data_IF_095640767023
#
_entry.id   IF_095640767023
#
_cell.length_a   1.000
_cell.length_b   1.000
_cell.length_c   1.000
_cell.angle_alpha   90.00
_cell.angle_beta   90.00
_cell.angle_gamma   90.00
#
_symmetry.space_group_name_H-M   'P 1'
#
loop_
_entity.id
_entity.type
_entity.pdbx_description
1 polymer ?
#
# COMPACT_ATOMS: atom_id res chain seq x y z
N UNK A 1 -8.52 -11.27 -9.39
CA UNK A 1 -8.14 -10.90 -8.78
C UNK A 1 -7.73 -10.93 -9.20
N UNK A 2 -7.79 -10.61 -8.51
CA UNK A 2 -7.20 -10.24 -8.67
C UNK A 2 -6.64 -9.86 -9.17
N UNK A 3 -6.32 -9.62 -9.14
CA UNK A 3 -5.84 -9.34 -9.36
C UNK A 3 -4.71 -8.98 -9.58
N UNK A 4 -4.29 -8.75 -9.64
CA UNK A 4 -3.90 -8.26 -10.25
C UNK A 4 -3.92 -8.17 -9.68
N UNK A 5 -3.68 -7.90 -9.37
CA UNK A 5 -3.57 -7.15 -10.10
C UNK A 5 -4.16 -6.61 -10.21
N UNK A 6 -3.94 -6.08 -10.06
CA UNK A 6 -4.50 -6.12 -9.61
C UNK A 6 -5.18 -5.39 -10.35
N UNK A 7 -5.56 -5.18 -10.23
CA UNK A 7 -5.93 -4.85 -9.77
C UNK A 7 -6.26 -4.28 -9.84
N UNK A 8 -6.53 -4.38 -9.29
CA UNK A 8 -6.72 -4.08 -9.24
C UNK A 8 -6.98 -3.67 -8.80
N UNK A 9 -6.75 -3.05 -8.80
CA UNK A 9 -7.42 -3.01 -8.12
C UNK A 9 -8.62 -2.87 -7.87
N UNK A 10 -8.61 -2.87 -8.62
CA UNK A 10 -8.98 -2.33 -9.02
C UNK A 10 -9.83 -2.52 -8.64
N UNK A 11 -10.30 -2.38 -9.04
CA UNK A 11 -10.92 -2.45 -8.93
C UNK A 11 -11.95 -1.73 -8.76
N UNK A 12 -12.07 -1.04 -9.21
CA UNK A 12 -12.64 -0.76 -9.06
C UNK A 12 -13.97 -0.38 -8.34
N UNK A 13 -14.17 -0.11 -8.41
CA UNK A 13 -15.03 0.20 -8.24
C UNK A 13 -15.13 0.77 -7.23
N UNK A 14 -15.51 1.10 -7.33
CA UNK A 14 -15.50 1.65 -6.61
C UNK A 14 -15.51 1.96 -5.68
N UNK A 15 -15.45 1.48 -5.88
CA UNK A 15 -15.40 1.72 -4.70
C UNK A 15 -14.95 1.59 -3.78
N UNK A 16 -14.52 2.02 -3.01
CA UNK A 16 -13.69 2.22 -1.87
C UNK A 16 -13.25 1.08 -0.97
N UNK A 17 -11.81 1.28 -1.24
CA UNK A 17 -11.33 0.32 -0.12
C UNK A 17 -11.94 -0.33 0.65
N UNK A 18 -12.16 -1.76 1.34
CA UNK A 18 -12.87 -2.27 2.38
C UNK A 18 -12.02 -1.41 3.31
N UNK A 19 -12.38 -0.99 4.78
CA UNK A 19 -12.18 -0.76 5.71
C UNK A 19 -10.85 -1.53 6.80
N UNK A 20 -10.76 -2.71 6.25
CA UNK A 20 -9.32 -3.34 6.23
C UNK A 20 -8.82 -4.30 5.25
N UNK A 21 -8.37 -4.63 4.61
CA UNK A 21 -7.70 -5.66 3.60
C UNK A 21 -6.16 -5.98 3.93
N UNK A 22 -6.20 -6.86 4.04
CA UNK A 22 -4.50 -7.27 4.27
C UNK A 22 -3.79 -8.46 3.22
N UNK A 23 -3.00 -7.66 2.86
CA UNK A 23 -2.08 -8.25 1.55
C UNK A 23 -0.53 -8.77 2.37
N UNK A 24 -0.61 -9.52 1.80
CA UNK A 24 0.99 -10.33 1.72
C UNK A 24 1.88 -10.00 0.78
N UNK A 25 3.22 -9.55 0.99
CA UNK A 25 4.38 -9.30 -0.07
C UNK A 25 5.31 -10.30 0.26
N UNK A 26 5.58 -11.09 -0.80
CA UNK A 26 6.92 -11.40 -0.42
C UNK A 26 8.06 -10.23 -0.77
N UNK A 27 9.22 -10.44 0.13
CA UNK A 27 10.36 -10.01 0.07
C UNK A 27 10.84 -9.69 -1.52
N UNK A 28 10.90 -8.49 -1.77
CA UNK A 28 10.98 -7.81 -3.26
C UNK A 28 10.12 -7.88 -3.93
N UNK A 29 9.07 -7.57 -3.72
CA UNK A 29 7.52 -7.67 -4.10
C UNK A 29 7.39 -6.26 -3.82
N UNK A 30 6.77 -5.58 -5.03
CA UNK A 30 6.07 -4.24 -4.81
C UNK A 30 4.52 -4.31 -5.64
N UNK A 31 4.28 -3.24 -4.66
CA UNK A 31 2.35 -3.11 -4.86
C UNK A 31 2.52 -1.96 -5.35
N UNK A 32 1.61 -1.84 -6.47
CA UNK A 32 1.44 -0.14 -6.88
C UNK A 32 0.11 0.15 -6.25
N UNK A 33 -0.09 1.15 -6.25
CA UNK A 33 -1.44 2.07 -5.97
C UNK A 33 -1.40 3.41 -6.13
N UNK A 34 -2.63 3.13 -6.97
CA UNK A 34 -2.81 4.48 -7.48
C UNK A 34 -4.20 5.38 -7.06
N UNK A 35 -3.92 6.46 -7.18
CA UNK A 35 -5.28 7.53 -6.43
C UNK A 35 -5.77 7.05 -5.55
N UNK A 36 -4.52 6.85 -4.37
CA UNK A 36 -5.01 6.38 -2.82
C UNK A 36 -4.51 7.23 -1.81
N UNK A 37 -4.99 8.66 -2.91
CA UNK A 37 -4.69 9.64 -1.56
C UNK A 37 -5.97 9.33 0.03
N UNK A 38 -4.73 9.50 0.76
CA UNK A 38 -5.99 9.40 2.11
C UNK A 38 -6.02 7.81 2.71
N UNK A 39 -5.74 6.95 1.73
CA UNK A 39 -5.74 5.25 2.41
C UNK A 39 -4.17 5.48 3.45
N UNK A 40 -4.68 5.04 4.66
CA UNK A 40 -3.37 4.55 5.21
C UNK A 40 -3.02 3.00 5.42
N UNK A 41 -1.78 2.75 5.13
CA UNK A 41 -1.16 1.55 4.88
C UNK A 41 -0.32 1.66 6.22
N UNK A 42 -0.67 0.21 6.81
CA UNK A 42 -0.11 0.13 7.56
C UNK A 42 0.56 -1.34 7.88
N UNK A 43 1.98 -1.32 8.27
CA UNK A 43 2.93 -2.39 8.45
C UNK A 43 2.72 -3.54 9.74
N UNK A 44 1.94 -4.59 9.39
CA UNK A 44 1.07 -5.29 10.56
C UNK A 44 2.52 -6.25 10.81
N UNK A 45 3.42 -6.90 9.78
CA UNK A 45 4.12 -7.18 9.65
C UNK A 45 5.26 -7.41 8.89
N UNK A 46 7.05 -7.52 9.19
CA UNK A 46 7.46 -7.26 8.32
C UNK A 46 7.79 -5.38 8.08
N UNK A 47 8.14 -5.67 7.15
CA UNK A 47 8.95 -3.91 6.67
C UNK A 47 9.02 -3.83 5.58
N UNK A 48 8.18 -2.55 5.21
CA UNK A 48 8.16 -2.26 3.97
C UNK A 48 8.60 -0.52 3.67
N UNK A 49 8.59 -0.25 2.56
CA UNK A 49 8.95 0.76 1.96
C UNK A 49 8.08 1.72 1.15
N UNK A 50 7.75 2.91 1.33
CA UNK A 50 6.82 3.33 0.37
C UNK A 50 7.50 4.75 -0.03
N UNK A 51 7.18 4.54 -1.57
CA UNK A 51 7.34 5.95 -1.71
C UNK A 51 6.71 6.43 -3.02
N UNK A 52 6.29 7.97 -2.86
CA UNK A 52 5.14 8.87 -3.78
C UNK A 52 5.59 9.49 -4.36
N UNK A 53 4.58 9.29 -6.09
CA UNK A 53 4.78 10.17 -6.91
C UNK A 53 5.31 11.27 -6.50
N UNK A 54 6.90 11.90 -7.22
CA UNK A 54 7.11 13.76 -6.66
C UNK A 54 7.12 14.06 -5.23
N UNK A 55 7.00 12.72 -4.50
CA UNK A 55 7.61 13.07 -3.34
C UNK A 55 9.06 12.87 -3.18
N UNK A 56 9.83 13.43 -2.37
CA UNK A 56 11.30 13.06 -2.00
C UNK A 56 11.24 12.56 -0.72
N UNK A 57 10.22 12.06 0.26
CA UNK A 57 10.74 11.33 1.22
C UNK A 57 10.11 9.74 0.77
N UNK A 58 10.94 9.11 0.83
CA UNK A 58 10.62 7.44 1.16
C UNK A 58 10.31 7.43 2.66
N UNK A 59 9.45 6.42 2.85
CA UNK A 59 8.92 6.45 4.36
C UNK A 59 9.38 4.73 4.54
N UNK A 60 9.55 4.21 5.52
CA UNK A 60 10.18 2.66 5.92
C UNK A 60 9.56 2.96 7.21
N UNK A 61 8.42 1.52 6.54
CA UNK A 61 7.43 1.02 7.89
C UNK A 61 7.71 0.12 8.34
N UNK A 62 7.80 -0.08 10.07
CA UNK A 62 8.29 -1.20 10.46
C UNK A 62 6.85 -2.13 11.44
N UNK A 63 6.58 -3.06 11.83
CA UNK A 63 5.78 -3.58 12.27
C UNK A 63 5.39 -2.25 13.34
N UNK A 64 3.56 -2.40 13.12
CA UNK A 64 3.32 -1.72 14.22
C UNK A 64 2.61 -0.37 13.63
N UNK A 65 3.69 0.41 12.32
CA UNK A 65 3.86 1.36 11.74
C UNK A 65 2.89 1.88 10.91
N UNK A 66 2.09 2.84 10.84
CA UNK A 66 1.71 3.32 9.68
C UNK A 66 1.59 4.79 8.93
N UNK A 67 1.18 4.64 7.57
CA UNK A 67 1.87 5.97 6.74
C UNK A 67 0.30 6.27 6.13
N UNK A 68 -0.45 7.23 6.26
CA UNK A 68 -1.00 7.80 5.35
C UNK A 68 -0.59 8.75 3.59
N UNK A 69 -1.36 7.84 2.66
CA UNK A 69 -0.96 8.58 1.43
C UNK A 69 -1.45 9.97 1.33
N UNK A 70 -0.70 10.98 0.63
CA UNK A 70 -0.86 12.11 0.49
C UNK A 70 -1.02 12.12 -1.03
N UNK A 71 -0.79 11.59 -1.71
CA UNK A 71 -0.29 12.07 -2.94
C UNK A 71 -1.53 10.62 -3.77
N UNK A 72 -1.84 11.85 -4.68
CA UNK A 72 -2.72 11.01 -5.73
C UNK A 72 -2.45 10.03 -6.86
N UNK A 73 -0.62 10.34 -6.76
CA UNK A 73 -0.29 9.36 -7.94
C UNK A 73 0.21 8.23 -7.70
N UNK A 74 0.73 7.86 -7.98
CA UNK A 74 1.59 6.19 -8.15
C UNK A 74 2.62 6.76 -6.63
N UNK A 75 1.62 5.23 -5.83
CA UNK A 75 2.71 5.31 -4.79
C UNK A 75 3.39 3.40 -4.76
N UNK A 76 4.47 3.15 -4.67
CA UNK A 76 4.60 1.77 -4.57
C UNK A 76 4.93 1.41 -2.82
N UNK A 77 4.46 0.26 -2.74
CA UNK A 77 5.23 -0.06 -1.20
C UNK A 77 6.00 -1.61 -1.40
N UNK A 78 6.83 -1.37 -1.54
CA UNK A 78 7.99 -2.51 -1.76
C UNK A 78 8.51 -3.39 -0.72
N UNK A 79 8.51 -4.44 -0.49
CA UNK A 79 9.18 -5.29 0.47
C UNK A 79 10.13 -5.41 0.65
N UNK A 80 10.39 -4.95 1.81
CA UNK A 80 11.89 -5.24 2.12
C UNK A 80 12.24 -6.23 2.92
N UNK A 81 11.27 -6.96 3.57
CA UNK A 81 10.84 -8.10 4.16
C UNK A 81 9.85 -9.25 3.72
N UNK A 82 9.58 -10.35 3.44
CA UNK A 82 8.17 -10.80 3.69
C UNK A 82 7.42 -10.02 4.52
N UNK A 83 6.41 -9.45 4.17
CA UNK A 83 5.68 -8.44 4.92
C UNK A 83 4.03 -8.52 4.97
N UNK A 84 3.00 -8.54 5.96
CA UNK A 84 1.72 -8.03 5.51
C UNK A 84 1.51 -7.11 6.18
N UNK A 85 0.63 -6.39 5.27
CA UNK A 85 0.15 -4.99 5.40
C UNK A 85 -1.28 -4.89 5.24
N UNK A 86 -1.63 -3.87 5.76
CA UNK A 86 -3.50 -3.53 5.68
C UNK A 86 -3.73 -2.35 5.47
N UNK A 87 -4.65 -1.76 4.34
CA UNK A 87 -5.00 -0.40 4.06
C UNK A 87 -6.11 -0.18 4.79
N UNK A 88 -6.58 0.88 5.11
CA UNK A 88 -7.74 1.92 5.41
C UNK A 88 -8.54 2.65 4.61
N UNK A 89 -9.26 3.16 4.10
CA UNK A 89 -9.82 4.01 3.26
C UNK A 89 -9.68 5.59 4.82
N UNK A 90 -9.77 6.63 4.15
CA UNK A 90 -9.63 7.82 5.01
C UNK A 90 -10.99 7.93 5.82
#
# INVERSE_FOLDING_TARGET
>A
MFNDGYKGIALGVECAWPAAEVRWLERGAILEMRDAAGTTVTAEDGVVWITEEDSRRDVLLRRGQSFRLARSGLALVEACTDASITFSAA
#
